data_IF_067648981936
#
_entry.id   IF_067648981936
#
_cell.length_a   1.000
_cell.length_b   1.000
_cell.length_c   1.000
_cell.angle_alpha   90.00
_cell.angle_beta   90.00
_cell.angle_gamma   90.00
#
_symmetry.space_group_name_H-M   'P 1'
#
loop_
_entity.id
_entity.type
_entity.pdbx_description
1 polymer ?
#
# COMPACT_ATOMS: atom_id res chain seq x y z
N UNK A 1 -55.47 15.24 15.75
CA UNK A 1 -55.38 15.67 14.46
C UNK A 1 -54.43 14.90 13.55
N UNK A 2 -53.26 14.78 14.07
CA UNK A 2 -52.08 13.73 12.91
C UNK A 2 -52.49 12.10 13.40
N UNK A 3 -52.62 12.30 14.69
CA UNK A 3 -53.46 10.79 14.93
C UNK A 3 -55.14 10.32 14.45
N UNK A 4 -55.55 11.42 14.49
CA UNK A 4 -57.07 10.81 13.89
C UNK A 4 -56.65 10.54 12.70
N UNK A 5 -56.12 11.33 11.82
CA UNK A 5 -56.09 11.24 10.23
C UNK A 5 -55.09 9.75 10.22
N UNK A 6 -53.95 9.12 10.68
CA UNK A 6 -53.65 8.27 10.58
C UNK A 6 -54.70 7.19 10.66
N UNK A 7 -55.67 7.49 11.74
CA UNK A 7 -56.48 6.27 11.75
C UNK A 7 -57.67 6.00 10.84
N UNK A 8 -57.86 7.30 10.65
CA UNK A 8 -58.97 7.45 9.34
C UNK A 8 -58.43 7.02 8.37
N UNK A 9 -57.25 7.69 7.45
CA UNK A 9 -57.28 7.22 6.05
C UNK A 9 -56.26 6.07 6.37
N UNK A 10 -56.13 5.14 6.73
CA UNK A 10 -55.68 4.03 7.19
C UNK A 10 -53.97 3.87 6.67
N UNK A 11 -53.25 5.06 6.96
CA UNK A 11 -52.06 5.60 6.26
C UNK A 11 -51.26 5.94 7.30
N UNK A 12 -49.78 5.77 7.14
CA UNK A 12 -48.53 6.30 8.61
C UNK A 12 -48.72 7.85 7.92
N UNK A 13 -48.48 8.63 8.83
CA UNK A 13 -48.26 9.92 8.75
C UNK A 13 -47.08 10.53 9.45
N UNK A 14 -46.57 11.10 8.70
CA UNK A 14 -44.99 11.93 9.03
C UNK A 14 -45.27 13.41 8.84
N UNK A 15 -44.75 14.41 9.69
CA UNK A 15 -45.48 15.40 9.84
C UNK A 15 -43.97 16.41 10.04
N UNK A 16 -43.40 17.16 9.10
CA UNK A 16 -42.31 18.13 9.74
C UNK A 16 -42.92 19.86 9.74
N UNK A 17 -42.46 20.47 11.23
CA UNK A 17 -42.74 21.81 10.66
C UNK A 17 -41.51 22.40 11.12
N UNK A 18 -41.99 23.37 10.57
CA UNK A 18 -40.34 24.41 11.21
C UNK A 18 -40.95 25.41 11.35
N UNK A 19 -40.51 25.56 13.06
CA UNK A 19 -40.55 27.29 13.52
C UNK A 19 -39.69 27.96 14.22
N UNK A 20 -39.85 29.44 13.00
CA UNK A 20 -38.40 30.29 13.01
C UNK A 20 -39.28 31.35 13.19
N UNK A 21 -39.06 32.47 14.14
CA UNK A 21 -39.19 34.03 14.19
C UNK A 21 -39.35 34.47 12.97
N UNK A 22 -40.75 34.99 12.61
CA UNK A 22 -41.03 35.74 11.59
C UNK A 22 -40.54 34.99 9.80
N UNK A 23 -40.36 33.90 10.08
CA UNK A 23 -40.10 33.00 9.15
C UNK A 23 -41.81 32.58 8.09
N UNK A 24 -42.03 32.97 6.82
CA UNK A 24 -43.14 32.81 6.63
C UNK A 24 -43.18 31.64 5.30
N UNK A 25 -41.93 30.77 5.11
CA UNK A 25 -41.99 30.34 3.90
C UNK A 25 -40.05 29.28 4.02
N UNK A 26 -40.57 28.06 3.33
CA UNK A 26 -39.39 27.36 3.25
C UNK A 26 -38.22 27.74 1.39
N UNK A 27 -37.46 28.20 1.20
CA UNK A 27 -37.13 27.75 -0.28
C UNK A 27 -37.50 26.41 -0.94
N UNK A 28 -38.21 26.54 -2.12
CA UNK A 28 -38.63 25.69 -2.70
C UNK A 28 -37.26 24.40 -3.24
N UNK A 29 -36.42 25.05 -3.47
CA UNK A 29 -35.37 24.05 -4.25
C UNK A 29 -35.01 22.80 -2.51
N UNK A 30 -34.61 23.61 -1.21
CA UNK A 30 -34.35 23.09 -0.02
C UNK A 30 -35.49 22.33 0.44
N UNK A 31 -36.82 22.49 0.19
CA UNK A 31 -37.82 22.12 0.54
C UNK A 31 -37.90 20.52 -0.20
N UNK A 32 -37.44 21.09 -1.71
CA UNK A 32 -37.47 19.40 -2.88
C UNK A 32 -36.44 18.69 -2.03
N UNK A 33 -35.19 18.69 -1.92
CA UNK A 33 -33.91 18.80 -1.14
C UNK A 33 -34.55 17.73 0.35
N UNK A 34 -35.20 17.89 0.97
CA UNK A 34 -35.25 17.60 2.56
C UNK A 34 -36.64 16.16 2.17
N UNK A 35 -37.38 16.42 1.49
CA UNK A 35 -38.78 16.19 0.94
C UNK A 35 -38.07 14.51 0.19
N UNK A 36 -36.89 14.75 -0.65
CA UNK A 36 -36.24 13.31 -1.48
C UNK A 36 -35.36 12.91 -0.23
N UNK A 37 -34.72 13.67 0.88
CA UNK A 37 -34.08 13.24 1.93
C UNK A 37 -34.78 12.16 2.92
N UNK A 38 -35.53 12.26 3.36
CA UNK A 38 -36.47 11.93 4.42
C UNK A 38 -37.29 10.50 3.86
N UNK A 39 -37.41 10.54 1.86
CA UNK A 39 -38.35 9.95 1.11
C UNK A 39 -36.92 8.35 1.13
N UNK A 40 -35.35 8.95 1.32
CA UNK A 40 -34.32 8.18 0.79
C UNK A 40 -34.02 7.42 2.46
N UNK A 41 -34.45 8.35 3.15
CA UNK A 41 -33.61 7.60 4.82
C UNK A 41 -34.83 6.56 5.28
N UNK A 42 -35.73 7.23 4.75
CA UNK A 42 -37.15 5.47 5.10
C UNK A 42 -36.80 4.31 4.16
N UNK A 43 -36.63 4.52 2.80
CA UNK A 43 -35.40 3.32 2.05
C UNK A 43 -34.74 2.71 2.86
N UNK A 44 -33.88 3.38 3.30
CA UNK A 44 -32.21 2.96 3.64
C UNK A 44 -32.42 2.34 5.05
N UNK A 45 -33.35 2.61 5.85
CA UNK A 45 -34.04 1.99 7.43
C UNK A 45 -34.66 0.43 7.65
N UNK A 46 -35.34 0.31 5.94
CA UNK A 46 -36.32 -0.57 5.75
C UNK A 46 -34.94 -2.32 5.69
N UNK A 47 -34.87 -3.09 6.52
CA UNK A 47 -34.15 -3.96 6.69
C UNK A 47 -33.77 -5.17 5.29
N UNK A 48 -34.99 -5.41 4.39
CA UNK A 48 -34.96 -5.85 3.06
C UNK A 48 -33.63 -5.02 2.18
N UNK A 49 -33.37 -3.40 2.33
CA UNK A 49 -32.27 -3.49 1.36
C UNK A 49 -31.04 -3.33 2.10
N UNK A 50 -30.95 -4.94 1.64
CA UNK A 50 -29.22 -5.51 2.28
C UNK A 50 -28.21 -5.11 1.82
N UNK A 51 -26.77 -5.18 2.32
CA UNK A 51 -26.02 -4.15 1.97
C UNK A 51 -25.30 -4.88 0.19
N UNK A 52 -25.94 -6.22 -0.05
CA UNK A 52 -25.63 -6.40 -1.13
C UNK A 52 -26.29 -6.03 -2.38
N UNK A 53 -27.01 -5.23 -1.99
CA UNK A 53 -27.88 -4.39 -3.06
C UNK A 53 -27.36 -3.35 -3.51
N UNK A 54 -27.03 -2.68 -4.69
CA UNK A 54 -26.13 -1.66 -5.61
C UNK A 54 -27.03 -0.10 -5.35
N UNK A 55 -28.60 -0.89 -5.77
CA UNK A 55 -29.71 0.37 -5.90
C UNK A 55 -30.37 -0.24 -4.83
N UNK A 56 -31.91 0.68 -4.88
CA UNK A 56 -32.60 0.48 -4.12
C UNK A 56 -33.79 -0.57 -4.81
N UNK A 57 -33.80 -1.88 -3.98
CA UNK A 57 -34.98 -2.60 -4.70
C UNK A 57 -36.46 -2.44 -5.02
N UNK A 58 -36.77 -2.48 -5.95
CA UNK A 58 -38.26 -2.21 -6.41
C UNK A 58 -39.38 -2.68 -5.42
N UNK A 59 -39.19 -3.77 -4.68
CA UNK A 59 -39.99 -3.73 -3.45
C UNK A 59 -40.01 -2.99 -2.48
N UNK A 60 -38.50 -2.37 -2.05
CA UNK A 60 -38.56 -1.53 -0.36
C UNK A 60 -39.09 -0.09 -1.56
N UNK A 61 -38.34 0.21 -2.52
CA UNK A 61 -39.14 1.77 -2.83
C UNK A 61 -40.60 2.23 -3.06
N UNK A 62 -41.29 1.03 -3.57
CA UNK A 62 -42.74 0.59 -3.57
C UNK A 62 -43.64 0.74 -2.65
N UNK A 63 -43.12 -0.23 -1.25
CA UNK A 63 -43.81 -0.22 0.12
C UNK A 63 -43.42 0.92 0.64
N UNK A 64 -42.08 1.75 0.73
CA UNK A 64 -41.84 2.57 1.38
C UNK A 64 -42.12 3.67 1.19
N UNK A 65 -42.85 3.59 -0.18
CA UNK A 65 -43.00 5.16 -0.91
C UNK A 65 -44.06 6.17 -0.13
N UNK A 66 -43.69 7.35 -0.03
CA UNK A 66 -44.66 8.54 0.73
C UNK A 66 -45.00 9.55 -0.38
N UNK A 67 -46.34 10.02 -0.01
CA UNK A 67 -46.76 10.87 -0.84
C UNK A 67 -47.17 12.06 0.53
N UNK A 68 -47.56 13.56 -0.72
CA UNK A 68 -47.57 14.86 0.07
C UNK A 68 -49.21 14.53 0.38
N UNK A 69 -49.36 14.63 1.82
CA UNK A 69 -50.63 14.85 2.34
C UNK A 69 -51.14 16.08 2.52
N UNK A 70 -49.95 16.89 2.98
CA UNK A 70 -50.42 18.31 3.06
C UNK A 70 -49.28 19.08 3.44
N UNK A 71 -49.50 20.71 3.31
CA UNK A 71 -48.73 21.56 3.20
C UNK A 71 -49.49 22.67 4.32
N UNK A 72 -49.05 22.93 5.12
CA UNK A 72 -48.71 23.77 6.34
C UNK A 72 -48.01 25.40 6.12
N UNK A 73 -49.10 26.39 6.19
CA UNK A 73 -48.47 27.87 6.45
C UNK A 73 -47.68 28.86 7.39
N UNK A 74 -48.28 28.00 8.38
CA UNK A 74 -48.21 28.56 9.88
C UNK A 74 -48.42 27.89 11.05
N UNK A 75 -47.01 27.15 12.02
CA UNK A 75 -45.81 27.11 11.24
C UNK A 75 -45.87 26.41 10.00
N UNK A 76 -45.08 26.79 9.24
CA UNK A 76 -44.36 26.37 7.65
C UNK A 76 -44.07 24.99 7.82
N UNK A 77 -44.61 24.14 7.28
CA UNK A 77 -44.23 22.36 6.97
C UNK A 77 -44.84 22.02 5.94
N UNK A 78 -44.85 20.62 5.71
CA UNK A 78 -45.32 19.75 5.33
C UNK A 78 -45.62 18.32 6.03
N UNK A 79 -46.86 17.35 5.52
CA UNK A 79 -47.40 15.95 6.03
C UNK A 79 -47.32 14.93 4.92
N UNK A 80 -46.36 13.94 5.28
CA UNK A 80 -46.25 12.90 4.43
C UNK A 80 -47.30 11.74 4.84
N UNK A 81 -47.56 11.18 4.06
CA UNK A 81 -48.81 9.88 3.73
C UNK A 81 -47.87 8.76 3.40
N UNK A 82 -47.68 7.56 3.97
CA UNK A 82 -47.45 6.13 3.51
C UNK A 82 -48.34 5.91 2.45
N UNK A 83 -47.96 5.34 0.89
CA UNK A 83 -48.50 4.93 -0.47
C UNK A 83 -49.68 3.81 -0.07
N UNK A 84 -49.48 3.03 0.70
CA UNK A 84 -49.96 1.76 1.07
C UNK A 84 -51.02 2.08 2.28
N UNK A 85 -51.97 1.41 2.55
CA UNK A 85 -52.82 1.46 3.81
C UNK A 85 -52.32 0.17 4.64
N UNK A 86 -53.15 0.62 5.56
CA UNK A 86 -52.29 -0.36 6.66
C UNK A 86 -53.24 -1.87 6.71
N UNK A 87 -52.47 -2.72 6.96
CA UNK A 87 -52.97 -4.64 7.32
C UNK A 87 -54.04 -4.58 8.41
N UNK A 88 -54.40 -5.63 8.90
CA UNK A 88 -55.45 -5.67 9.83
C UNK A 88 -54.96 -5.63 11.35
N UNK A 89 -53.97 -5.39 11.25
CA UNK A 89 -52.67 -4.99 12.56
C UNK A 89 -52.58 -4.08 11.96
N UNK A 90 -52.84 -3.01 11.50
CA UNK A 90 -53.13 -1.27 11.79
C UNK A 90 -51.39 -1.06 11.08
N UNK A 91 -50.71 -1.97 10.58
CA UNK A 91 -49.70 -1.81 10.39
C UNK A 91 -49.48 -1.60 8.37
N UNK A 92 -48.77 -0.46 7.69
CA UNK A 92 -48.47 -0.01 6.47
C UNK A 92 -47.10 -1.01 6.40
N UNK A 93 -46.54 -1.51 5.01
CA UNK A 93 -45.51 -1.62 4.87
C UNK A 93 -44.17 -0.67 5.27
N UNK A 94 -44.46 0.59 5.39
CA UNK A 94 -43.34 1.81 5.66
C UNK A 94 -43.69 1.90 6.98
N UNK A 95 -44.49 1.16 7.79
CA UNK A 95 -44.44 1.83 9.14
C UNK A 95 -43.05 1.51 10.30
N UNK A 96 -42.66 0.28 9.96
CA UNK A 96 -41.04 -0.37 10.39
C UNK A 96 -40.07 1.37 10.44
N UNK A 97 -39.92 1.71 9.09
CA UNK A 97 -39.15 2.42 8.37
C UNK A 97 -39.32 3.74 8.84
N UNK A 98 -40.34 4.35 8.82
CA UNK A 98 -40.54 5.39 9.45
C UNK A 98 -40.89 6.01 10.97
N UNK A 99 -41.06 4.59 11.80
CA UNK A 99 -40.54 4.68 12.98
C UNK A 99 -39.42 4.71 13.68
N UNK A 100 -38.71 4.08 12.49
CA UNK A 100 -37.03 3.74 13.15
C UNK A 100 -36.51 4.86 12.58
N UNK A 101 -36.99 6.10 11.74
CA UNK A 101 -36.32 7.23 11.10
C UNK A 101 -36.84 8.18 12.41
N UNK A 102 -38.38 8.06 12.94
CA UNK A 102 -39.02 9.22 14.10
C UNK A 102 -37.77 8.44 15.58
N UNK A 103 -37.86 7.57 15.70
CA UNK A 103 -36.74 7.15 17.07
C UNK A 103 -35.46 8.04 16.82
N UNK A 104 -34.84 7.88 15.79
CA UNK A 104 -33.94 8.39 15.31
C UNK A 104 -33.79 10.29 15.71
N UNK A 105 -34.83 10.80 14.64
CA UNK A 105 -35.01 12.11 14.53
C UNK A 105 -35.50 12.46 16.24
N UNK A 106 -36.59 11.89 17.14
CA UNK A 106 -36.30 11.96 18.80
C UNK A 106 -34.76 11.52 19.59
N UNK A 107 -34.13 10.76 19.02
CA UNK A 107 -32.72 10.48 20.17
C UNK A 107 -32.06 11.43 19.89
N UNK A 108 -31.68 11.97 18.88
CA UNK A 108 -31.33 13.62 18.66
C UNK A 108 -30.78 14.25 19.69
N UNK A 109 -31.64 14.34 20.36
CA UNK A 109 -31.76 14.91 21.76
C UNK A 109 -30.97 14.56 22.93
N UNK A 110 -29.87 12.73 22.32
CA UNK A 110 -29.70 12.40 23.59
C UNK A 110 -28.43 11.67 22.82
N UNK A 111 -27.51 12.13 23.44
CA UNK A 111 -26.06 11.91 22.30
C UNK A 111 -25.95 10.27 22.42
N UNK A 112 -26.23 9.85 23.91
CA UNK A 112 -25.73 8.62 24.13
C UNK A 112 -26.86 7.59 23.47
N UNK A 113 -28.43 7.89 23.66
CA UNK A 113 -29.20 7.14 22.69
C UNK A 113 -29.10 7.25 21.30
N UNK A 114 -28.72 8.54 20.78
CA UNK A 114 -28.40 8.64 19.27
C UNK A 114 -27.06 7.66 18.80
N UNK A 115 -26.17 7.50 19.67
CA UNK A 115 -25.31 7.07 19.51
C UNK A 115 -25.47 5.52 19.28
N UNK A 116 -26.33 4.73 20.46
CA UNK A 116 -26.83 3.67 20.57
C UNK A 116 -27.46 3.28 18.90
N UNK A 117 -28.41 4.11 18.83
CA UNK A 117 -29.41 3.87 17.26
C UNK A 117 -28.25 3.46 16.26
N UNK A 118 -27.52 4.41 16.30
CA UNK A 118 -26.32 4.73 15.17
C UNK A 118 -25.81 3.65 14.40
N UNK A 119 -25.01 2.52 15.93
CA UNK A 119 -24.64 1.30 16.01
C UNK A 119 -25.31 0.33 14.76
N UNK A 120 -26.40 0.42 15.26
CA UNK A 120 -27.23 -0.58 14.83
C UNK A 120 -27.62 -0.67 12.90
N UNK A 121 -27.32 0.77 12.58
CA UNK A 121 -27.64 1.40 11.03
C UNK A 121 -26.54 1.00 10.01
N UNK A 122 -26.99 0.26 9.10
CA UNK A 122 -25.96 0.10 7.93
C UNK A 122 -25.20 1.57 7.62
N UNK A 123 -24.02 1.34 7.03
CA UNK A 123 -23.20 2.55 6.78
C UNK A 123 -24.48 3.62 5.64
N UNK A 124 -25.23 2.60 4.83
CA UNK A 124 -25.86 4.35 4.10
C UNK A 124 -27.16 4.15 4.42
N UNK A 125 -27.86 3.71 6.08
CA UNK A 125 -28.83 4.47 6.81
C UNK A 125 -28.26 5.64 7.51
N UNK A 126 -27.11 5.34 8.23
CA UNK A 126 -26.58 6.61 8.63
C UNK A 126 -26.05 7.45 7.81
N UNK A 127 -25.51 7.66 6.66
CA UNK A 127 -25.51 8.67 5.25
C UNK A 127 -26.71 9.07 5.35
N UNK A 128 -27.52 8.59 4.67
CA UNK A 128 -28.71 9.47 4.55
C UNK A 128 -29.48 10.24 5.36
N UNK A 129 -29.21 9.82 6.82
CA UNK A 129 -29.90 10.58 7.97
C UNK A 129 -28.65 11.46 8.30
N UNK A 130 -27.51 11.45 8.43
CA UNK A 130 -26.65 12.85 8.42
C UNK A 130 -27.24 13.81 7.68
N UNK A 131 -27.02 13.52 5.78
CA UNK A 131 -27.58 13.71 5.17
C UNK A 131 -28.83 14.49 5.26
N UNK A 132 -29.82 13.83 5.60
CA UNK A 132 -31.45 14.46 6.16
C UNK A 132 -30.93 15.83 7.36
N UNK A 133 -30.35 15.24 8.51
CA UNK A 133 -29.84 16.54 9.63
C UNK A 133 -29.03 17.76 8.71
N UNK A 134 -28.20 17.64 7.79
CA UNK A 134 -27.44 19.11 7.22
C UNK A 134 -28.89 19.57 6.41
N UNK A 135 -29.42 19.27 6.07
CA UNK A 135 -30.27 19.88 5.34
C UNK A 135 -31.38 20.21 6.40
N UNK A 136 -32.18 19.43 7.17
CA UNK A 136 -32.56 20.10 8.61
C UNK A 136 -31.84 21.64 8.59
N UNK A 137 -30.59 21.42 9.34
CA UNK A 137 -29.82 22.55 9.68
C UNK A 137 -29.76 23.61 9.18
N UNK A 138 -29.76 23.48 7.83
CA UNK A 138 -29.64 24.60 6.97
C UNK A 138 -31.10 25.74 7.00
N UNK A 139 -32.30 24.63 7.45
CA UNK A 139 -33.50 25.66 7.96
C UNK A 139 -33.12 26.73 8.89
N UNK A 140 -32.54 27.01 9.67
CA UNK A 140 -32.29 27.36 11.18
C UNK A 140 -33.87 27.53 12.44
N UNK A 141 -34.62 26.69 11.79
CA UNK A 141 -35.72 26.38 12.53
C UNK A 141 -35.33 25.39 13.65
N UNK A 142 -36.69 25.86 14.31
CA UNK A 142 -36.74 24.67 15.41
C UNK A 142 -37.84 23.64 14.55
N UNK A 143 -37.30 22.09 14.21
CA UNK A 143 -37.65 20.70 13.51
C UNK A 143 -38.50 20.34 14.76
N UNK A 144 -39.79 20.83 13.86
CA UNK A 144 -40.97 19.74 15.41
C UNK A 144 -41.23 18.88 14.18
N UNK A 145 -40.88 17.80 14.58
CA UNK A 145 -41.59 16.13 13.74
C UNK A 145 -42.58 15.34 14.41
N UNK A 146 -43.50 14.73 13.92
CA UNK A 146 -44.82 14.29 14.28
C UNK A 146 -44.73 12.95 13.85
N UNK A 147 -44.85 11.69 14.44
CA UNK A 147 -45.47 10.10 13.55
C UNK A 147 -46.73 9.72 14.23
N UNK A 148 -47.48 9.36 13.29
CA UNK A 148 -48.43 8.47 13.64
C UNK A 148 -49.04 7.12 12.48
N UNK A 149 -48.79 6.42 13.28
CA UNK A 149 -49.52 5.21 12.25
C UNK A 149 -50.80 4.88 12.57
N UNK A 150 -51.55 4.26 11.71
CA UNK A 150 -52.88 3.65 12.14
C UNK A 150 -53.63 2.66 12.99
N UNK A 151 -52.19 1.63 13.64
CA UNK A 151 -52.24 0.93 14.62
C UNK A 151 -52.25 1.85 16.03
N UNK A 152 -52.05 3.18 15.92
CA UNK A 152 -52.33 3.68 17.33
C UNK A 152 -50.61 4.50 17.81
N UNK A 153 -49.31 3.80 17.38
CA UNK A 153 -47.76 4.04 17.31
C UNK A 153 -47.94 5.45 17.10
N UNK A 154 -46.98 6.07 17.71
CA UNK A 154 -46.58 7.65 17.45
C UNK A 154 -45.71 8.16 18.07
N UNK A 155 -45.02 9.02 17.45
CA UNK A 155 -43.81 10.14 17.93
C UNK A 155 -43.97 11.26 17.78
N UNK A 156 -43.35 12.09 18.72
CA UNK A 156 -43.18 13.52 18.78
C UNK A 156 -42.10 13.70 19.09
N UNK A 157 -41.34 14.83 18.08
CA UNK A 157 -39.84 15.57 18.75
C UNK A 157 -39.95 17.25 18.07
N UNK A 158 -39.10 17.42 18.99
CA UNK A 158 -38.78 18.86 18.99
C UNK A 158 -37.32 19.55 18.63
N UNK A 159 -36.69 19.28 17.60
CA UNK A 159 -35.53 19.22 17.36
C UNK A 159 -34.68 20.96 16.74
N UNK A 160 -34.09 21.37 18.11
CA UNK A 160 -33.25 22.71 17.87
C UNK A 160 -32.27 22.90 17.13
N UNK A 161 -32.21 24.31 16.29
CA UNK A 161 -31.03 23.90 15.70
C UNK A 161 -29.16 23.50 16.37
N UNK A 162 -29.24 23.64 17.43
CA UNK A 162 -27.97 23.45 18.62
C UNK A 162 -28.20 21.92 18.46
N UNK A 163 -28.96 21.19 18.60
CA UNK A 163 -29.32 19.82 18.66
C UNK A 163 -29.08 19.19 17.38
N UNK A 164 -29.74 20.04 16.45
CA UNK A 164 -29.44 19.00 14.68
C UNK A 164 -27.69 19.25 15.07
N UNK A 165 -27.20 20.50 15.16
CA UNK A 165 -25.47 20.61 14.42
C UNK A 165 -24.68 19.53 15.73
N UNK A 166 -25.21 19.35 16.91
CA UNK A 166 -24.50 18.25 17.66
C UNK A 166 -24.86 16.61 17.46
N UNK A 167 -26.05 16.74 16.61
CA UNK A 167 -26.07 15.13 16.35
C UNK A 167 -25.78 14.88 14.75
N UNK A 168 -25.58 16.25 13.94
CA UNK A 168 -25.33 16.35 12.89
C UNK A 168 -23.13 16.16 12.74
N UNK A 169 -22.63 16.84 13.82
CA UNK A 169 -21.19 16.29 14.07
C UNK A 169 -20.83 14.75 15.21
N UNK A 170 -21.82 14.48 15.60
CA UNK A 170 -22.07 13.28 16.11
C UNK A 170 -21.59 12.04 14.64
N UNK A 171 -22.37 12.37 13.62
CA UNK A 171 -22.26 11.29 12.57
C UNK A 171 -20.96 11.79 11.51
N UNK A 172 -20.20 12.66 11.83
CA UNK A 172 -18.89 13.06 11.17
C UNK A 172 -18.28 12.86 12.20
N UNK A 173 -17.97 11.86 13.53
CA UNK A 173 -17.00 11.50 14.33
C UNK A 173 -16.19 10.77 13.57
N UNK A 174 -15.17 10.69 12.76
CA UNK A 174 -14.17 10.01 12.08
C UNK A 174 -13.24 10.06 12.67
N UNK A 175 -12.09 8.42 13.04
CA UNK A 175 -10.65 8.14 13.27
C UNK A 175 -10.22 7.73 11.96
N UNK A 176 -9.01 8.28 11.76
CA UNK A 176 -8.56 7.48 10.77
C UNK A 176 -7.38 6.99 10.53
N UNK A 177 -6.80 6.07 10.55
CA UNK A 177 -5.42 5.72 10.48
C UNK A 177 -4.81 4.97 9.34
N UNK A 178 -3.78 5.02 8.78
CA UNK A 178 -2.84 5.01 7.73
C UNK A 178 -1.75 4.07 7.97
N UNK A 179 -1.82 2.69 6.63
CA UNK A 179 -0.79 1.37 7.05
C UNK A 179 -0.04 1.72 5.45
N UNK A 180 0.97 1.23 5.77
CA UNK A 180 1.41 0.73 3.96
C UNK A 180 1.90 -1.26 4.56
N UNK A 181 1.55 -1.33 3.24
CA UNK A 181 1.75 -3.06 3.44
C UNK A 181 2.09 -3.48 1.57
N UNK A 182 3.40 -4.37 1.48
CA UNK A 182 3.51 -4.56 0.43
C UNK A 182 2.16 -5.97 -0.41
N UNK A 183 1.64 -5.96 -1.58
CA UNK A 183 0.82 -7.05 -2.32
C UNK A 183 1.60 -7.67 -3.55
N UNK A 184 1.52 -8.94 -3.63
CA UNK A 184 1.69 -9.88 -4.52
C UNK A 184 1.29 -10.09 -5.37
N UNK A 185 0.85 -10.00 -6.36
CA UNK A 185 -0.35 -10.70 -7.72
C UNK A 185 -0.45 -10.01 -9.23
N UNK A 186 -1.44 -10.09 -9.42
CA UNK A 186 -1.24 -9.52 -10.90
C UNK A 186 -2.77 -8.33 -11.01
N UNK A 187 -1.57 -7.13 -11.39
CA UNK A 187 -2.35 -5.94 -11.99
C UNK A 187 -3.04 -5.94 -13.12
N UNK A 188 -4.36 -6.16 -12.44
CA UNK A 188 -5.69 -6.39 -13.53
C UNK A 188 -5.74 -4.98 -14.59
N UNK A 189 -6.15 -3.80 -13.93
CA UNK A 189 -6.92 -2.49 -14.57
C UNK A 189 -5.76 -1.51 -13.86
N UNK A 190 -5.71 -1.16 -14.83
CA UNK A 190 -5.05 0.76 -14.57
C UNK A 190 -5.41 1.77 -15.08
N UNK A 191 -6.28 2.88 -15.08
CA UNK A 191 -7.24 3.92 -15.12
C UNK A 191 -6.53 5.29 -14.80
N UNK A 192 -5.55 5.67 -16.36
CA UNK A 192 -4.96 6.73 -15.86
C UNK A 192 -5.71 8.23 -16.07
N UNK A 193 -6.86 8.13 -16.73
CA UNK A 193 -7.73 8.97 -16.88
C UNK A 193 -8.88 9.25 -15.23
N UNK A 194 -9.19 8.84 -14.48
CA UNK A 194 -9.98 8.08 -13.28
C UNK A 194 -9.13 7.58 -12.19
N UNK A 195 -7.65 7.89 -12.29
CA UNK A 195 -6.72 7.40 -11.33
C UNK A 195 -6.84 6.38 -10.58
N UNK A 196 -6.85 5.08 -11.09
CA UNK A 196 -7.43 3.90 -10.05
C UNK A 196 -6.47 2.82 -10.47
N UNK A 197 -6.84 1.88 -10.16
CA UNK A 197 -6.27 0.77 -9.96
C UNK A 197 -6.78 -0.54 -9.83
N UNK A 198 -6.38 -1.69 -10.14
CA UNK A 198 -6.97 -2.77 -9.59
C UNK A 198 -5.48 -4.23 -9.77
N UNK A 199 -5.73 -4.64 -8.30
CA UNK A 199 -4.58 -5.68 -8.35
C UNK A 199 -5.59 -6.80 -7.54
N UNK A 200 -5.14 -8.22 -8.64
CA UNK A 200 -5.88 -9.24 -7.77
C UNK A 200 -4.61 -10.11 -7.07
N UNK A 201 -4.67 -10.12 -5.87
CA UNK A 201 -3.78 -10.44 -5.17
C UNK A 201 -3.27 -12.07 -5.03
N UNK A 202 -2.09 -12.42 -4.85
CA UNK A 202 -1.79 -14.04 -4.60
C UNK A 202 -2.54 -14.62 -3.66
N UNK A 203 -2.83 -13.76 -2.01
CA UNK A 203 -3.95 -14.05 -1.19
C UNK A 203 -5.50 -14.04 -1.89
N UNK A 204 -5.98 -14.16 -3.01
CA UNK A 204 -6.81 -14.15 -3.34
C UNK A 204 -7.85 -12.85 -3.01
N UNK A 205 -7.04 -12.36 -2.24
CA UNK A 205 -7.66 -10.97 -2.38
C UNK A 205 -7.67 -9.89 -3.58
N UNK A 206 -9.10 -8.88 -4.04
CA UNK A 206 -8.77 -8.23 -4.82
C UNK A 206 -8.64 -6.86 -4.37
N UNK A 207 -7.65 -6.03 -4.61
CA UNK A 207 -7.41 -4.51 -3.97
C UNK A 207 -7.71 -3.61 -4.99
N UNK A 208 -8.52 -2.36 -4.79
CA UNK A 208 -8.63 -1.87 -5.80
C UNK A 208 -8.93 -0.17 -5.17
N UNK A 209 -8.24 0.86 -6.05
CA UNK A 209 -7.96 2.17 -5.64
C UNK A 209 -7.61 3.29 -5.93
N UNK A 210 -6.95 4.15 -5.81
CA UNK A 210 -6.17 5.09 -6.38
C UNK A 210 -4.99 4.88 -7.12
N UNK A 211 -4.55 5.91 -7.89
CA UNK A 211 -2.84 6.03 -8.07
C UNK A 211 -2.57 6.94 -7.07
N UNK A 212 -0.92 6.62 -6.68
CA UNK A 212 -0.20 7.75 -6.61
C UNK A 212 -0.08 9.43 -7.26
N UNK A 213 0.34 10.18 -6.46
CA UNK A 213 0.72 11.42 -7.29
C UNK A 213 2.15 10.78 -8.31
N UNK A 214 3.15 10.11 -7.41
CA UNK A 214 4.34 9.24 -8.32
C UNK A 214 3.66 8.00 -9.34
N UNK A 215 3.47 7.44 -8.73
CA UNK A 215 2.94 6.96 -10.19
C UNK A 215 2.51 7.29 -11.54
N UNK A 216 1.42 8.38 -11.48
CA UNK A 216 0.77 9.16 -12.34
C UNK A 216 2.16 9.56 -13.12
N UNK A 217 3.13 10.48 -12.34
CA UNK A 217 4.16 11.20 -13.09
C UNK A 217 5.36 10.17 -13.54
N UNK A 218 5.46 8.89 -13.02
CA UNK A 218 5.96 7.62 -13.59
C UNK A 218 5.56 7.24 -15.46
N UNK A 219 4.25 7.26 -15.27
CA UNK A 219 3.40 7.15 -16.40
C UNK A 219 3.93 7.91 -17.23
N UNK A 220 3.60 9.46 -16.74
CA UNK A 220 3.70 10.61 -18.02
C UNK A 220 4.92 10.40 -18.55
N UNK A 221 5.91 10.05 -17.72
CA UNK A 221 7.33 10.42 -17.75
C UNK A 221 8.14 9.09 -19.04
N UNK A 222 7.21 8.49 -19.63
CA UNK A 222 7.34 7.16 -20.22
C UNK A 222 7.22 5.76 -20.27
N UNK A 223 7.14 5.73 -18.84
CA UNK A 223 6.62 4.31 -18.15
C UNK A 223 5.79 3.63 -18.75
N UNK A 224 5.84 2.88 -19.72
CA UNK A 224 4.58 1.59 -19.85
C UNK A 224 4.03 0.94 -18.93
N UNK A 225 2.73 0.96 -18.39
CA UNK A 225 2.21 0.12 -17.77
C UNK A 225 1.41 -0.81 -18.95
N UNK A 226 1.68 -2.11 -18.90
CA UNK A 226 0.90 -2.82 -19.65
C UNK A 226 0.01 -3.71 -19.04
N UNK A 227 -1.02 -3.92 -19.10
CA UNK A 227 -1.66 -4.84 -17.96
C UNK A 227 -3.04 -5.65 -18.41
N UNK A 228 -2.82 -7.40 -18.54
CA UNK A 228 -2.23 -7.17 -16.58
C UNK A 228 -0.54 -7.89 -16.77
N UNK A 229 -0.52 -7.18 -15.44
CA UNK A 229 1.23 -7.49 -15.25
C UNK A 229 1.46 -7.60 -14.34
N UNK A 230 2.17 -9.36 -13.86
CA UNK A 230 2.73 -9.63 -12.21
C UNK A 230 3.46 -8.39 -11.69
N UNK A 231 3.34 -8.26 -10.27
CA UNK A 231 3.42 -7.16 -9.78
C UNK A 231 4.14 -7.46 -7.92
N UNK A 232 4.62 -6.81 -7.56
CA UNK A 232 5.39 -6.60 -6.59
C UNK A 232 4.34 -5.56 -6.12
N UNK A 233 3.58 -4.79 -5.06
CA UNK A 233 3.24 -3.39 -4.69
C UNK A 233 3.24 -2.90 -3.54
N UNK A 234 3.76 -1.43 -3.49
CA UNK A 234 3.56 -1.08 -1.84
C UNK A 234 2.39 -0.71 -1.73
N UNK A 235 0.57 -1.09 -0.98
CA UNK A 235 -0.53 -0.12 -0.84
C UNK A 235 -0.30 0.59 0.36
N UNK A 236 -0.88 1.84 0.43
CA UNK A 236 -1.16 2.62 1.33
C UNK A 236 -2.57 2.38 1.58
N UNK A 237 -2.91 1.38 2.86
CA UNK A 237 -4.49 1.52 3.27
C UNK A 237 -4.54 2.68 4.91
N UNK A 238 -5.77 3.69 4.02
CA UNK A 238 -6.30 4.17 4.87
C UNK A 238 -7.85 3.77 5.30
N UNK A 239 -7.67 3.45 6.58
CA UNK A 239 -9.09 3.08 7.28
C UNK A 239 -9.68 4.43 7.99
N UNK A 240 -11.11 4.35 7.86
CA UNK A 240 -11.52 5.49 8.23
C UNK A 240 -12.54 4.84 8.99
N UNK A 241 -12.48 5.06 10.46
CA UNK A 241 -13.56 4.32 11.46
C UNK A 241 -14.42 5.34 11.90
N UNK A 242 -15.56 5.49 11.68
CA UNK A 242 -16.53 6.57 11.87
C UNK A 242 -16.85 5.63 13.40
N UNK A 243 -16.82 6.37 14.99
CA UNK A 243 -16.34 6.52 16.01
C UNK A 243 -18.31 6.74 16.54
N UNK A 244 -19.16 6.63 16.23
CA UNK A 244 -20.52 6.84 16.18
C UNK A 244 -21.64 5.65 15.28
N UNK A 245 -21.18 5.15 14.50
CA UNK A 245 -21.63 4.03 13.56
C UNK A 245 -21.49 2.57 13.90
N UNK A 246 -19.56 2.88 13.98
CA UNK A 246 -18.57 1.62 14.16
C UNK A 246 -18.02 1.30 13.12
N UNK A 247 -18.76 1.69 11.88
CA UNK A 247 -18.16 1.41 10.79
C UNK A 247 -16.98 1.69 10.11
N UNK A 248 -16.55 0.59 9.48
CA UNK A 248 -15.03 0.55 9.02
C UNK A 248 -14.91 0.45 7.63
N UNK A 249 -14.57 1.76 6.52
CA UNK A 249 -14.04 2.07 5.71
C UNK A 249 -12.25 1.53 5.10
N UNK A 250 -12.21 1.14 4.02
CA UNK A 250 -10.65 0.98 3.52
C UNK A 250 -10.57 1.74 2.38
N UNK A 251 -9.86 2.25 1.66
CA UNK A 251 -9.44 3.19 0.68
C UNK A 251 -8.10 3.07 0.45
N UNK A 252 -7.43 2.15 -0.34
CA UNK A 252 -5.76 1.74 -1.14
C UNK A 252 -5.40 2.87 -2.32
N UNK A 253 -4.50 2.87 -2.11
CA UNK A 253 -4.00 3.79 -2.82
C UNK A 253 -2.24 3.15 -3.28
N UNK A 254 -1.75 2.56 -4.00
CA UNK A 254 -1.00 2.39 -4.97
C UNK A 254 0.24 3.40 -4.95
N UNK A 255 1.14 3.51 -4.30
CA UNK A 255 2.05 3.46 -3.97
C UNK A 255 3.14 3.37 -4.65
N UNK A 256 3.90 2.51 -4.93
CA UNK A 256 4.52 2.02 -5.81
C UNK A 256 4.45 0.84 -6.35
N UNK A 257 4.97 0.52 -7.67
CA UNK A 257 4.94 -0.57 -8.78
C UNK A 257 5.98 -1.32 -8.93
N UNK A 258 6.59 -2.06 -8.30
CA UNK A 258 7.86 -3.01 -8.55
C UNK A 258 7.48 -4.50 -9.72
N UNK A 259 7.60 -4.38 -10.96
CA UNK A 259 7.03 -5.56 -12.09
C UNK A 259 7.57 -6.66 -11.86
N UNK A 260 7.03 -7.91 -11.51
CA UNK A 260 7.52 -9.09 -11.18
C UNK A 260 7.78 -10.14 -12.09
N UNK A 261 7.68 -9.58 -13.47
CA UNK A 261 8.22 -10.66 -14.72
C UNK A 261 8.54 -10.04 -15.98
N UNK A 262 9.52 -9.90 -17.06
CA UNK A 262 10.06 -9.23 -17.72
C UNK A 262 11.33 -9.08 -18.03
N UNK A 263 11.81 -8.92 -16.87
CA UNK A 263 13.70 -8.73 -16.39
C UNK A 263 14.97 -9.55 -16.98
N UNK A 264 14.49 -10.68 -16.90
CA UNK A 264 15.18 -11.55 -17.39
C UNK A 264 15.01 -12.89 -17.92
N UNK A 265 15.09 -13.45 -19.34
CA UNK A 265 14.64 -14.90 -19.46
C UNK A 265 15.45 -16.24 -18.93
N UNK A 266 14.47 -17.47 -18.50
CA UNK A 266 15.04 -17.95 -17.64
C UNK A 266 16.59 -18.88 -17.77
N UNK A 267 16.90 -18.15 -19.42
CA UNK A 267 18.37 -18.59 -19.63
C UNK A 267 19.34 -17.85 -18.79
N UNK A 268 18.90 -16.61 -18.69
CA UNK A 268 19.49 -15.20 -18.29
C UNK A 268 19.81 -15.41 -17.08
N UNK A 269 18.36 -15.86 -15.80
CA UNK A 269 18.38 -16.26 -14.61
C UNK A 269 19.42 -16.72 -14.40
N UNK A 270 19.45 -18.19 -15.32
CA UNK A 270 20.32 -18.89 -14.96
C UNK A 270 21.91 -18.55 -15.07
N UNK A 271 22.38 -17.84 -16.13
CA UNK A 271 23.76 -17.28 -16.36
C UNK A 271 23.89 -16.48 -15.39
N UNK A 272 23.23 -15.15 -14.59
CA UNK A 272 23.08 -14.49 -13.93
C UNK A 272 23.59 -15.22 -12.10
N UNK A 273 22.87 -16.44 -12.23
CA UNK A 273 23.28 -17.05 -11.01
C UNK A 273 24.75 -17.81 -10.80
N UNK A 274 24.80 -18.10 -12.01
CA UNK A 274 26.40 -19.00 -12.43
C UNK A 274 27.47 -18.03 -12.26
N UNK A 275 27.07 -16.24 -12.22
CA UNK A 275 27.79 -15.29 -12.18
C UNK A 275 28.22 -14.69 -10.99
N UNK A 276 27.11 -14.48 -10.49
CA UNK A 276 26.92 -14.50 -8.99
C UNK A 276 27.71 -15.49 -7.72
N UNK A 277 27.52 -16.56 -8.34
CA UNK A 277 28.38 -17.90 -7.42
C UNK A 277 30.12 -17.57 -7.57
N UNK A 278 30.16 -17.19 -9.09
CA UNK A 278 31.78 -17.00 -9.37
C UNK A 278 32.40 -15.80 -8.59
N UNK A 279 31.39 -14.64 -8.78
CA UNK A 279 31.60 -13.38 -7.86
C UNK A 279 31.99 -13.45 -6.52
N UNK A 280 31.07 -14.25 -5.84
CA UNK A 280 30.81 -14.71 -4.72
C UNK A 280 32.31 -15.66 -3.99
N UNK A 281 32.52 -16.91 -4.82
CA UNK A 281 33.72 -17.43 -5.08
C UNK A 281 34.84 -16.62 -4.54
N UNK A 282 35.23 -15.52 -5.51
CA UNK A 282 36.51 -14.82 -5.82
C UNK A 282 36.02 -13.79 -4.49
N UNK A 283 35.15 -12.85 -4.22
CA UNK A 283 35.18 -12.13 -3.35
C UNK A 283 35.41 -12.84 -1.66
N UNK A 284 34.88 -13.67 -1.18
CA UNK A 284 35.53 -15.00 -0.65
C UNK A 284 36.80 -15.06 -0.89
N UNK A 285 37.68 -15.48 -1.51
CA UNK A 285 38.80 -15.71 -1.66
C UNK A 285 39.91 -14.38 -1.17
N UNK A 286 39.54 -13.48 -1.51
CA UNK A 286 39.71 -12.20 -0.96
C UNK A 286 39.99 -11.83 0.12
N UNK A 287 38.48 -12.06 1.01
CA UNK A 287 38.50 -11.63 1.98
C UNK A 287 39.17 -12.11 3.33
N UNK A 288 39.63 -14.02 2.51
CA UNK A 288 40.24 -14.60 3.92
C UNK A 288 41.21 -13.86 3.59
N UNK A 289 42.33 -13.66 2.59
CA UNK A 289 43.45 -13.11 2.33
C UNK A 289 43.86 -11.54 3.38
N UNK A 290 42.53 -11.03 3.74
CA UNK A 290 43.06 -9.63 4.33
C UNK A 290 42.71 -10.13 5.34
N UNK A 291 43.66 -9.64 6.53
CA UNK A 291 44.07 -9.80 7.89
C UNK A 291 43.01 -9.02 8.60
N UNK A 292 42.06 -9.52 9.58
CA UNK A 292 40.75 -8.73 10.29
C UNK A 292 41.49 -7.90 10.96
N UNK A 293 40.89 -6.25 11.10
CA UNK A 293 41.10 -5.69 12.26
C UNK A 293 40.11 -5.99 13.02
N UNK A 294 40.61 -7.19 13.91
CA UNK A 294 40.09 -7.21 15.55
C UNK A 294 41.39 -7.39 16.52
N UNK A 295 41.38 -6.46 17.37
CA UNK A 295 42.29 -6.46 18.29
C UNK A 295 42.23 -7.39 19.33
N UNK A 296 42.92 -8.64 19.19
CA UNK A 296 43.37 -9.44 20.18
C UNK A 296 44.78 -9.91 19.80
N UNK A 297 45.30 -9.63 21.02
CA UNK A 297 46.90 -10.24 20.93
C UNK A 297 46.80 -11.74 20.68
N UNK A 298 47.49 -11.84 18.88
CA UNK A 298 47.58 -12.93 18.97
C UNK A 298 48.84 -12.54 17.64
N UNK A 299 50.17 -13.78 18.33
CA UNK A 299 50.86 -12.98 17.70
C UNK A 299 51.17 -14.05 16.00
N UNK A 300 50.40 -13.27 15.14
CA UNK A 300 50.70 -13.73 13.92
C UNK A 300 51.07 -12.71 13.12
N UNK A 301 52.30 -12.37 12.66
CA UNK A 301 53.04 -11.84 11.42
C UNK A 301 51.64 -11.69 10.78
N UNK A 302 51.30 -10.51 10.09
CA UNK A 302 50.61 -10.24 8.72
C UNK A 302 50.55 -10.46 7.69
N UNK A 303 51.97 -10.94 7.66
CA UNK A 303 52.27 -11.86 6.55
C UNK A 303 53.17 -13.26 6.31
N UNK A 304 52.44 -14.08 7.29
CA UNK A 304 52.35 -15.47 7.78
C UNK A 304 51.15 -16.29 6.53
N UNK A 305 51.06 -15.57 5.80
CA UNK A 305 50.17 -16.10 4.59
C UNK A 305 51.29 -16.80 3.58
N UNK A 306 51.44 -17.98 3.70
CA UNK A 306 52.65 -18.54 2.92
C UNK A 306 53.03 -17.94 1.63
N UNK A 307 53.38 -16.86 1.25
CA UNK A 307 53.61 -16.43 -0.15
C UNK A 307 52.88 -16.21 -1.25
N UNK A 308 51.49 -16.85 -0.87
CA UNK A 308 50.27 -17.03 -1.95
C UNK A 308 49.17 -15.98 -2.04
N UNK A 309 49.20 -15.46 -3.30
CA UNK A 309 48.60 -14.55 -3.73
C UNK A 309 46.78 -14.74 -3.52
N UNK A 310 46.06 -14.12 -3.55
CA UNK A 310 44.51 -14.27 -2.83
C UNK A 310 44.29 -14.90 -4.02
N UNK A 311 44.52 -13.85 -5.20
CA UNK A 311 43.96 -14.80 -6.88
C UNK A 311 45.05 -14.77 -7.75
N UNK A 312 44.57 -15.85 -8.76
CA UNK A 312 45.70 -16.47 -9.70
C UNK A 312 45.61 -14.78 -10.42
N UNK A 313 46.58 -15.52 -11.89
CA UNK A 313 46.64 -13.90 -12.78
C UNK A 313 45.18 -14.95 -14.20
N UNK A 314 44.66 -16.09 -14.22
CA UNK A 314 43.32 -16.85 -14.28
C UNK A 314 42.37 -16.33 -13.62
N UNK A 315 42.16 -15.97 -12.16
CA UNK A 315 40.91 -15.09 -11.38
C UNK A 315 40.80 -14.27 -11.98
N UNK A 316 41.76 -13.06 -11.94
CA UNK A 316 42.46 -11.60 -11.99
C UNK A 316 41.28 -11.32 -13.55
N UNK A 317 41.80 -12.42 -14.48
CA UNK A 317 41.57 -12.22 -16.03
C UNK A 317 39.96 -13.03 -16.23
N UNK A 318 39.79 -13.52 -15.20
CA UNK A 318 38.26 -14.07 -15.89
C UNK A 318 37.09 -13.02 -15.07
N UNK A 319 37.67 -12.59 -13.59
CA UNK A 319 36.74 -11.53 -13.55
C UNK A 319 36.83 -10.28 -13.87
N UNK A 320 37.44 -9.72 -14.48
CA UNK A 320 37.19 -8.42 -15.46
C UNK A 320 36.80 -8.63 -16.54
N UNK A 321 36.64 -9.75 -17.17
CA UNK A 321 35.95 -10.65 -18.17
C UNK A 321 34.22 -10.97 -17.70
N UNK A 322 33.89 -11.52 -16.79
CA UNK A 322 32.80 -11.53 -15.92
C UNK A 322 32.15 -9.82 -15.90
N UNK A 323 33.09 -9.06 -15.10
CA UNK A 323 32.67 -7.85 -15.00
C UNK A 323 32.26 -6.67 -16.05
N UNK A 324 33.05 -6.64 -17.31
CA UNK A 324 33.14 -6.58 -18.26
C UNK A 324 31.72 -6.56 -19.24
N UNK A 325 31.45 -7.93 -19.17
CA UNK A 325 30.46 -8.36 -19.28
C UNK A 325 29.15 -8.25 -19.20
N UNK A 326 29.28 -7.61 -17.78
CA UNK A 326 28.08 -7.24 -16.90
C UNK A 326 27.65 -5.77 -17.04
N UNK A 327 28.66 -4.62 -17.23
CA UNK A 327 28.86 -3.40 -17.38
C UNK A 327 28.06 -3.20 -18.92
N UNK A 328 28.59 -3.91 -19.69
CA UNK A 328 27.52 -4.15 -21.63
C UNK A 328 26.04 -4.11 -21.33
N UNK A 329 25.84 -5.36 -20.13
CA UNK A 329 24.76 -5.64 -20.02
C UNK A 329 23.42 -4.67 -19.43
N UNK A 330 22.14 -4.94 -20.31
CA UNK A 330 20.89 -4.17 -20.09
C UNK A 330 19.78 -5.05 -19.93
N UNK A 331 19.09 -4.96 -18.77
CA UNK A 331 17.75 -5.03 -18.46
C UNK A 331 17.02 -5.41 -20.10
N UNK A 332 15.68 -5.85 -20.13
CA UNK A 332 14.76 -6.04 -20.91
C UNK A 332 14.35 -4.33 -21.44
N UNK A 333 13.78 -3.94 -20.01
CA UNK A 333 13.26 -2.38 -19.70
C UNK A 333 14.80 -1.03 -20.40
N UNK A 334 16.08 -1.64 -20.40
CA UNK A 334 17.09 -0.72 -21.20
C UNK A 334 18.02 -0.37 -20.28
N UNK A 335 17.71 -0.97 -18.86
CA UNK A 335 18.14 -0.37 -17.54
C UNK A 335 19.37 -1.47 -17.17
N UNK A 336 20.55 -0.82 -16.98
CA UNK A 336 22.00 -1.02 -16.93
C UNK A 336 22.04 -2.27 -15.83
N UNK A 337 22.25 -3.73 -15.81
CA UNK A 337 22.78 -4.96 -14.87
C UNK A 337 23.08 -4.17 -13.76
N UNK A 338 24.53 -3.20 -14.04
CA UNK A 338 25.43 -3.01 -12.29
C UNK A 338 24.79 -1.39 -12.43
N UNK A 339 24.34 -0.81 -11.53
CA UNK A 339 23.91 0.13 -11.53
C UNK A 339 25.17 1.75 -11.22
N UNK A 340 26.48 1.27 -11.21
CA UNK A 340 27.17 2.18 -10.71
C UNK A 340 28.26 1.32 -12.13
N UNK A 341 28.39 2.22 -13.40
CA UNK A 341 29.54 1.96 -14.15
C UNK A 341 30.65 2.73 -14.24
N UNK A 342 30.84 3.54 -13.43
CA UNK A 342 31.96 4.03 -12.46
C UNK A 342 32.93 3.09 -11.70
N UNK A 343 32.10 2.61 -10.88
CA UNK A 343 32.55 1.64 -9.56
C UNK A 343 32.90 0.29 -10.30
N UNK A 344 32.35 -0.05 -11.34
CA UNK A 344 32.58 -1.58 -12.19
C UNK A 344 33.84 -1.10 -13.13
N UNK A 345 34.17 -0.14 -13.87
CA UNK A 345 35.36 0.56 -14.60
C UNK A 345 36.70 0.61 -13.89
N UNK A 346 36.27 1.29 -12.70
CA UNK A 346 37.47 1.21 -11.55
C UNK A 346 37.80 -0.10 -10.94
N UNK A 347 37.09 -1.38 -10.81
CA UNK A 347 36.74 -2.75 -10.26
C UNK A 347 38.21 -3.31 -11.78
N UNK A 348 37.27 -2.79 -12.52
CA UNK A 348 38.33 -3.64 -13.64
C UNK A 348 39.60 -3.34 -14.10
N UNK A 349 39.84 -1.59 -13.64
CA UNK A 349 41.10 -1.30 -13.36
C UNK A 349 42.03 -1.71 -12.47
N UNK A 350 41.91 -1.78 -11.58
CA UNK A 350 42.44 -2.68 -10.31
C UNK A 350 42.80 -4.01 -10.43
N UNK A 351 41.90 -5.10 -11.69
CA UNK A 351 42.38 -6.19 -12.56
C UNK A 351 43.35 -6.02 -13.63
N UNK A 352 44.05 -4.91 -14.13
CA UNK A 352 44.57 -4.83 -15.29
C UNK A 352 46.03 -5.19 -15.03
N UNK A 353 46.35 -5.60 -16.13
CA UNK A 353 47.85 -6.06 -15.95
C UNK A 353 48.92 -4.71 -15.75
N UNK A 354 49.89 -4.84 -15.10
CA UNK A 354 50.56 -3.91 -14.70
C UNK A 354 50.14 -3.44 -12.75
N UNK A 355 48.72 -3.17 -12.42
CA UNK A 355 48.34 -3.01 -11.42
C UNK A 355 48.45 -3.85 -10.13
N UNK A 356 49.23 -3.73 -9.17
CA UNK A 356 49.68 -4.23 -7.97
C UNK A 356 49.17 -5.60 -7.91
N UNK A 357 47.57 -5.87 -7.58
CA UNK A 357 47.10 -7.21 -7.71
C UNK A 357 47.58 -7.99 -8.47
N UNK A 358 47.04 -7.80 -9.55
CA UNK A 358 47.98 -8.67 -11.24
C UNK A 358 49.45 -9.04 -10.93
N UNK A 359 50.52 -7.91 -10.69
CA UNK A 359 51.54 -8.02 -10.75
C UNK A 359 52.15 -9.12 -9.54
N UNK A 360 51.22 -9.28 -8.32
CA UNK A 360 51.10 -10.04 -7.22
C UNK A 360 50.68 -11.23 -7.55
N UNK A 361 49.79 -11.38 -8.51
CA UNK A 361 49.11 -12.83 -9.26
C UNK A 361 50.65 -13.24 -10.04
N UNK A 362 51.03 -12.83 -10.67
CA UNK A 362 52.12 -13.08 -11.88
C UNK A 362 52.93 -13.67 -10.94
N UNK A 363 53.80 -12.59 -10.05
CA UNK A 363 54.79 -13.05 -9.07
C UNK A 363 54.41 -14.58 -8.41
N UNK A 364 53.18 -13.98 -7.66
CA UNK A 364 53.35 -15.59 -6.75
C UNK A 364 53.07 -16.93 -7.93
N UNK A 365 52.30 -16.47 -8.83
CA UNK A 365 52.57 -18.27 -10.08
C UNK A 365 53.84 -18.10 -10.73
N UNK A 366 54.69 -17.42 -11.11
CA UNK A 366 55.76 -17.25 -11.48
C UNK A 366 56.48 -17.94 -10.49
N UNK A 367 56.70 -17.61 -8.79
CA UNK A 367 57.24 -18.26 -8.34
C UNK A 367 57.07 -19.75 -7.37
N UNK A 368 56.06 -20.15 -7.39
CA UNK A 368 54.80 -21.46 -7.65
C UNK A 368 55.79 -22.50 -8.51
N UNK A 369 55.70 -21.98 -9.86
CA UNK A 369 56.02 -22.60 -10.75
C UNK A 369 57.95 -23.17 -10.84
N UNK A 370 58.42 -22.23 -10.58
CA UNK A 370 59.81 -22.35 -10.47
C UNK A 370 60.63 -23.03 -9.56
N UNK A 371 58.92 -23.17 -8.25
CA UNK A 371 59.22 -24.33 -7.26
C UNK A 371 58.60 -25.68 -7.28
N UNK A 372 57.88 -25.43 -8.31
CA UNK A 372 57.64 -26.77 -8.60
C UNK A 372 58.63 -27.65 -10.11
N UNK A 373 59.35 -27.03 -10.02
CA UNK A 373 60.27 -27.56 -11.39
C UNK A 373 61.67 -28.15 -10.41
N UNK A 374 61.49 -28.13 -8.91
CA UNK A 374 62.18 -28.88 -8.24
C UNK A 374 61.46 -30.06 -7.61
N UNK A 375 61.73 -31.32 -8.11
CA UNK A 375 60.94 -32.65 -7.78
C UNK A 375 61.84 -32.89 -6.99
N UNK A 376 61.14 -32.54 -5.34
CA UNK A 376 61.66 -33.59 -4.04
C UNK A 376 60.96 -35.02 -4.26
N UNK A 377 62.85 -35.49 -4.11
CA UNK A 377 62.41 -36.63 -3.78
C UNK A 377 63.46 -36.63 -2.17
N UNK A 378 62.73 -36.95 -1.02
CA UNK A 378 63.74 -37.46 0.23
C UNK A 378 63.99 -36.74 1.24
N UNK A 379 64.32 -36.97 1.86
CA UNK A 379 64.53 -35.55 3.21
C UNK A 379 65.61 -34.86 3.00
N UNK A 380 65.66 -33.46 3.74
CA UNK A 380 66.44 -32.20 3.92
C UNK A 380 67.66 -32.33 2.64
N UNK A 381 66.87 -31.17 2.00
CA UNK A 381 67.88 -30.56 0.87
C UNK A 381 68.87 -29.73 1.09
N UNK A 382 70.20 -29.91 0.81
CA UNK A 382 70.99 -28.95 1.16
C UNK A 382 70.84 -28.65 -0.46
N UNK A 383 70.10 -27.04 -0.59
CA UNK A 383 69.23 -26.33 -2.16
C UNK A 383 71.17 -25.36 -1.98
N UNK A 384 71.26 -25.77 -2.99
CA UNK A 384 72.25 -25.12 -3.12
C UNK A 384 72.49 -23.91 -2.66
N UNK A 385 73.99 -22.98 -2.60
CA UNK A 385 73.67 -21.72 -2.07
C UNK A 385 73.17 -20.11 -2.53
N UNK A 386 72.77 -20.89 -4.37
CA UNK A 386 72.13 -20.18 -5.09
C UNK A 386 70.66 -19.79 -5.62
N UNK A 387 70.15 -21.78 -4.94
CA UNK A 387 68.80 -21.61 -5.33
C UNK A 387 68.49 -20.78 -3.86
N UNK A 388 69.06 -21.05 -2.72
CA UNK A 388 68.81 -20.51 -1.14
C UNK A 388 68.31 -18.70 -1.36
N UNK A 389 69.17 -18.57 -2.35
CA UNK A 389 69.71 -17.15 -2.72
C UNK A 389 68.32 -16.23 -3.84
N UNK A 390 67.91 -17.50 -4.64
CA UNK A 390 67.14 -16.77 -4.91
C UNK A 390 65.65 -17.02 -5.03
N UNK A 391 65.53 -18.10 -4.04
CA UNK A 391 64.07 -18.11 -2.82
C UNK A 391 64.31 -17.18 -2.24
N UNK A 392 65.19 -16.78 -1.86
CA UNK A 392 65.08 -15.86 -0.43
C UNK A 392 64.82 -14.00 -1.50
N UNK A 393 65.10 -13.80 -2.47
CA UNK A 393 64.83 -12.93 -3.42
C UNK A 393 63.66 -12.92 -4.25
N UNK A 394 63.10 -14.32 -4.36
CA UNK A 394 61.71 -14.29 -4.55
C UNK A 394 60.93 -13.78 -3.67
N UNK A 395 61.00 -14.48 -2.38
CA UNK A 395 59.95 -14.49 -0.97
C UNK A 395 59.94 -12.92 -0.97
N UNK A 396 61.20 -11.62 -0.95
CA UNK A 396 61.35 -10.48 -0.61
C UNK A 396 60.56 -9.74 -1.52
N UNK A 397 60.22 -10.26 -2.82
CA UNK A 397 60.17 -9.41 -4.19
C UNK A 397 58.27 -9.28 -3.83
N UNK A 398 57.95 -10.99 -3.28
CA UNK A 398 56.55 -11.31 -3.08
C UNK A 398 55.78 -9.83 -1.85
N UNK A 399 56.45 -10.17 -0.79
CA UNK A 399 56.13 -9.86 0.16
C UNK A 399 56.53 -7.95 -0.09
N UNK A 400 57.03 -7.45 -0.82
CA UNK A 400 56.82 -6.10 -1.47
C UNK A 400 55.50 -6.01 -2.57
N UNK A 401 55.29 -6.82 -3.37
CA UNK A 401 54.29 -6.96 -4.10
C UNK A 401 52.87 -7.02 -3.01
N UNK A 402 53.05 -7.83 -2.23
CA UNK A 402 51.56 -7.87 -1.35
C UNK A 402 51.42 -6.58 -0.35
N UNK A 403 52.52 -5.91 -0.06
CA UNK A 403 52.17 -4.71 0.29
C UNK A 403 51.58 -3.44 -0.47
N UNK A 404 51.95 -3.62 -1.42
CA UNK A 404 51.95 -2.58 -2.54
C UNK A 404 50.62 -3.59 -3.00
N UNK A 405 49.97 -4.44 -2.96
CA UNK A 405 48.49 -5.09 -3.55
C UNK A 405 47.26 -4.66 -2.47
N UNK A 406 47.82 -4.40 -1.18
CA UNK A 406 46.99 -4.57 0.20
C UNK A 406 46.12 -3.54 0.05
N UNK A 407 46.37 -2.12 0.07
CA UNK A 407 45.05 -1.21 -0.29
C UNK A 407 44.03 -1.91 -1.23
N UNK A 408 45.02 -2.01 -2.05
CA UNK A 408 43.78 -2.08 -3.86
C UNK A 408 42.66 -3.73 -3.42
N UNK A 409 43.66 -4.37 -2.89
CA UNK A 409 42.77 -5.75 -2.46
C UNK A 409 41.24 -5.44 -1.31
N UNK A 410 41.46 -4.27 -0.63
CA UNK A 410 40.57 -3.78 0.16
C UNK A 410 39.60 -2.46 -0.51
N UNK A 411 40.20 -2.20 -1.48
CA UNK A 411 39.40 -1.59 -2.70
C UNK A 411 38.46 -2.41 -3.20
N UNK A 412 39.10 -3.26 -4.06
CA UNK A 412 38.67 -4.68 -4.65
C UNK A 412 37.23 -5.55 -4.04
N UNK A 413 37.97 -5.78 -2.52
CA UNK A 413 36.62 -6.05 -1.62
C UNK A 413 35.72 -5.63 -2.08
N UNK A 414 35.51 -4.12 -1.66
CA UNK A 414 34.38 -3.31 -1.20
C UNK A 414 33.13 -2.82 -2.71
N UNK A 415 34.15 -2.55 -3.70
CA UNK A 415 33.89 -2.80 -5.04
C UNK A 415 33.12 -3.97 -5.87
N UNK A 416 33.80 -5.32 -5.28
CA UNK A 416 33.56 -6.57 -5.87
C UNK A 416 31.32 -6.68 -5.23
N UNK A 417 31.70 -6.54 -3.80
CA UNK A 417 30.58 -6.22 -2.71
C UNK A 417 29.41 -5.52 -3.38
N UNK A 418 29.63 -4.54 -3.53
CA UNK A 418 28.78 -3.49 -4.22
C UNK A 418 28.08 -4.19 -5.60
N UNK A 419 28.76 -5.17 -6.35
CA UNK A 419 28.36 -5.58 -7.49
C UNK A 419 27.72 -6.62 -7.49
N UNK A 420 28.10 -7.53 -6.42
CA UNK A 420 27.26 -8.94 -5.77
C UNK A 420 25.84 -8.51 -4.93
N UNK A 421 25.62 -7.37 -4.24
CA UNK A 421 24.79 -7.17 -4.26
C UNK A 421 23.49 -6.42 -4.90
N UNK A 422 24.13 -5.71 -6.23
CA UNK A 422 23.50 -5.40 -7.33
C UNK A 422 22.65 -6.65 -7.89
N UNK A 423 23.45 -7.54 -8.34
CA UNK A 423 22.96 -8.51 -9.08
C UNK A 423 22.39 -9.01 -7.97
N UNK A 424 22.42 -9.92 -7.12
CA UNK A 424 21.72 -9.95 -6.13
C UNK A 424 20.20 -9.62 -6.11
N UNK A 425 19.85 -8.45 -6.86
CA UNK A 425 18.78 -7.99 -6.45
C UNK A 425 17.67 -8.21 -7.77
N UNK A 426 18.59 -9.03 -8.27
CA UNK A 426 17.73 -9.26 -10.10
C UNK A 426 17.92 -10.43 -10.05
N UNK A 427 18.29 -11.74 -9.17
CA UNK A 427 18.38 -13.15 -9.25
C UNK A 427 17.19 -13.78 -8.19
#
# INVERSE_FOLDING_TARGET
>A
MIREEAARSGRDQFELRFAAPGARGLELTLLAEILTAVQHAVWTLDPRWLASHKKVPGEVSGDNALEAAAIHTAPYGFRLASRHEADLFGATPATGALQALAELMRDSSDEARLQAGLKHLSPRAAAAYERLLELLLRTKAVVVLRWSSPGGGGLEAALHPGVLESAYRLLQMTNESKSTFTAKGTLAAVNMKRGTFQLDSEDGISYAGKLSGEIKQDIQKGNKIVVPMKADVLLEVTTTFNVSTGSRTEAYRLLQLYSRSDVLGDAQQLRFKETLSRLQKAYDKVERSIPRESGGYGSGDPYDSGGASPLTPGDCTELRELIGSLEEERLADGTPVIGDPAGAAALRELLAPGHPIAQLAETAESTAAGLAGHEYYGDEPDLDPKAQSMLAKAAELLRKREAEAYPELRSLLERLGSVIGALEKLV
#
